data_IF_435163635198
#
_entry.id   IF_435163635198
#
_cell.length_a   1.000
_cell.length_b   1.000
_cell.length_c   1.000
_cell.angle_alpha   90.00
_cell.angle_beta   90.00
_cell.angle_gamma   90.00
#
_symmetry.space_group_name_H-M   'P 1'
#
loop_
_entity.id
_entity.type
_entity.pdbx_description
1 polymer ?
#
# COMPACT_ATOMS: atom_id res chain seq x y z
N UNK A 1 -1.60 -14.54 -3.44
CA UNK A 1 -1.23 -15.04 -2.56
C UNK A 1 0.40 -15.60 -2.65
N UNK A 2 1.36 -15.10 -1.68
CA UNK A 2 2.60 -15.21 -1.79
C UNK A 2 2.90 -17.10 -1.14
N UNK A 3 3.62 -17.07 -2.71
CA UNK A 3 4.12 -18.81 -2.37
C UNK A 3 5.18 -19.10 -1.15
N UNK A 4 5.34 -18.15 -0.61
CA UNK A 4 6.70 -18.05 0.44
C UNK A 4 5.17 -17.61 1.99
N UNK A 5 5.40 -18.92 2.43
CA UNK A 5 5.20 -19.07 3.81
C UNK A 5 6.18 -18.20 4.67
N UNK A 6 6.33 -16.49 4.05
CA UNK A 6 6.77 -15.65 5.62
C UNK A 6 6.82 -16.52 7.12
N UNK A 7 7.38 -17.61 7.35
CA UNK A 7 7.94 -18.21 8.25
C UNK A 7 8.94 -17.59 8.57
N UNK A 8 9.20 -16.96 9.81
CA UNK A 8 10.46 -16.10 10.30
C UNK A 8 11.48 -17.42 10.60
N UNK A 9 11.93 -17.52 9.51
CA UNK A 9 13.31 -18.30 10.35
C UNK A 9 14.03 -17.42 11.61
N UNK A 10 13.97 -18.46 12.15
CA UNK A 10 14.91 -18.31 13.83
C UNK A 10 13.60 -17.74 14.78
N UNK A 11 14.32 -18.15 16.19
CA UNK A 11 13.64 -17.54 17.32
C UNK A 11 13.99 -16.26 17.46
N UNK A 12 12.79 -15.53 17.94
CA UNK A 12 12.75 -14.59 18.55
C UNK A 12 13.95 -14.38 19.71
N UNK A 13 15.09 -13.51 19.28
CA UNK A 13 15.87 -13.22 20.48
C UNK A 13 15.20 -13.29 21.92
N UNK A 14 15.60 -14.12 22.93
CA UNK A 14 15.42 -14.05 24.58
C UNK A 14 15.00 -12.53 25.26
N UNK A 15 16.23 -11.98 24.70
CA UNK A 15 16.59 -10.64 25.30
C UNK A 15 14.93 -9.41 25.00
N UNK A 16 14.96 -9.60 23.71
CA UNK A 16 13.98 -9.06 23.46
C UNK A 16 12.91 -8.49 24.62
N UNK A 17 12.27 -9.45 26.09
CA UNK A 17 11.19 -9.45 26.88
C UNK A 17 11.94 -8.40 28.09
N UNK A 18 13.47 -8.19 27.91
CA UNK A 18 13.97 -7.11 28.53
C UNK A 18 13.89 -5.63 28.07
N UNK A 19 13.39 -5.50 27.10
CA UNK A 19 13.69 -4.24 26.64
C UNK A 19 11.76 -3.86 25.78
N UNK A 20 10.87 -3.04 26.31
CA UNK A 20 9.56 -2.87 26.02
C UNK A 20 9.29 -2.43 24.75
N UNK A 21 10.37 -1.24 24.09
CA UNK A 21 10.33 -1.04 22.81
C UNK A 21 11.13 -1.88 21.96
N UNK A 22 11.68 -3.36 22.17
CA UNK A 22 11.82 -4.40 21.27
C UNK A 22 10.68 -5.56 21.15
N UNK A 23 9.96 -5.89 22.39
CA UNK A 23 8.66 -6.29 22.41
C UNK A 23 7.34 -5.27 21.86
N UNK A 24 7.62 -3.84 20.96
CA UNK A 24 6.56 -3.44 20.71
C UNK A 24 6.49 -3.72 18.96
N UNK A 25 7.91 -4.01 18.92
CA UNK A 25 8.39 -4.06 17.55
C UNK A 25 7.57 -5.58 16.56
N UNK A 26 7.28 -6.17 17.75
CA UNK A 26 6.52 -7.41 17.46
C UNK A 26 5.33 -7.81 17.22
N UNK A 27 4.62 -6.81 17.79
CA UNK A 27 3.34 -6.47 17.65
C UNK A 27 2.88 -6.15 15.46
N UNK A 28 1.54 -6.97 15.40
CA UNK A 28 1.41 -7.08 14.27
C UNK A 28 1.19 -5.38 13.75
N UNK A 29 1.15 -5.12 12.23
CA UNK A 29 0.60 -3.46 12.44
C UNK A 29 -0.63 -3.32 12.33
N UNK A 30 -1.41 -4.42 12.16
CA UNK A 30 -3.02 -4.10 11.94
C UNK A 30 -3.68 -3.87 13.46
N UNK A 31 -2.31 -4.60 14.38
CA UNK A 31 -2.92 -4.68 16.07
C UNK A 31 -2.66 -2.88 16.32
N UNK A 32 -1.57 -2.45 15.67
CA UNK A 32 -0.91 -0.97 16.18
C UNK A 32 -1.96 -0.26 15.48
N UNK A 33 -2.79 -0.37 14.65
CA UNK A 33 -4.11 0.65 13.75
C UNK A 33 -5.29 0.60 14.61
N UNK A 34 -6.00 -1.05 15.19
CA UNK A 34 -6.69 -1.22 16.35
C UNK A 34 -6.10 -0.16 17.44
N UNK A 35 -4.79 -0.04 17.83
CA UNK A 35 -4.48 0.77 19.34
C UNK A 35 -4.41 2.04 18.87
N UNK A 36 -4.15 2.57 17.60
CA UNK A 36 -3.92 4.49 16.71
C UNK A 36 -5.66 4.52 17.31
N UNK A 37 -6.58 3.50 16.59
CA UNK A 37 -8.44 4.16 16.07
C UNK A 37 -8.66 3.72 17.80
N UNK A 38 -8.58 3.09 18.40
CA UNK A 38 -8.90 3.24 20.09
C UNK A 38 -8.47 4.30 20.64
N UNK A 39 -7.17 4.50 20.76
CA UNK A 39 -6.91 5.80 21.19
C UNK A 39 -7.28 6.99 21.22
N UNK A 40 -7.24 7.93 19.54
CA UNK A 40 -7.50 8.84 19.33
C UNK A 40 -9.23 8.77 18.40
N UNK A 41 -10.10 7.95 19.37
CA UNK A 41 -11.51 7.74 18.76
C UNK A 41 -11.64 7.96 17.26
N UNK A 42 -10.75 7.45 16.76
CA UNK A 42 -11.42 6.79 14.91
C UNK A 42 -12.32 5.58 14.64
N UNK A 43 -13.43 6.50 14.26
CA UNK A 43 -14.64 5.68 14.21
C UNK A 43 -14.48 4.28 12.99
N UNK A 44 -15.01 3.35 13.51
CA UNK A 44 -15.22 2.32 12.11
C UNK A 44 -16.07 3.46 10.69
N UNK A 45 -16.89 4.48 11.22
CA UNK A 45 -17.51 5.08 9.48
C UNK A 45 -16.54 5.98 9.38
N UNK A 46 -15.29 6.25 10.36
CA UNK A 46 -14.34 7.41 9.32
C UNK A 46 -13.59 6.58 8.69
N UNK A 47 -12.75 5.46 8.89
CA UNK A 47 -12.21 4.49 8.54
C UNK A 47 -12.80 3.69 7.11
N UNK A 48 -13.71 3.19 7.45
CA UNK A 48 -14.99 3.19 6.04
C UNK A 48 -15.01 4.14 5.07
N UNK A 49 -15.49 5.01 5.71
CA UNK A 49 -15.52 6.66 4.35
C UNK A 49 -14.28 6.85 3.83
N UNK A 50 -13.01 6.76 4.50
CA UNK A 50 -11.81 6.93 3.75
C UNK A 50 -11.48 5.89 2.86
N UNK A 51 -11.79 4.38 2.99
CA UNK A 51 -11.71 3.35 2.21
C UNK A 51 -12.96 3.26 1.13
N UNK A 52 -13.79 4.34 0.89
CA UNK A 52 -14.58 4.30 -0.35
C UNK A 52 -14.32 5.41 -1.03
N UNK A 53 -13.88 6.47 -0.15
CA UNK A 53 -13.16 7.49 -0.89
C UNK A 53 -12.04 7.60 -1.77
N UNK A 54 -10.88 6.79 -1.34
CA UNK A 54 -9.83 5.86 -2.12
C UNK A 54 -10.38 5.35 -3.11
N UNK A 55 -11.19 4.04 -3.06
CA UNK A 55 -11.60 3.58 -3.88
C UNK A 55 -12.56 4.12 -5.18
N UNK A 56 -12.62 5.43 -4.49
CA UNK A 56 -13.59 6.45 -5.68
C UNK A 56 -12.76 7.16 -6.43
N UNK A 57 -11.88 7.79 -5.99
CA UNK A 57 -10.71 8.56 -6.60
C UNK A 57 -10.04 7.81 -7.37
N UNK A 58 -9.19 6.87 -6.76
CA UNK A 58 -8.96 5.50 -7.97
C UNK A 58 -9.76 5.17 -9.05
N UNK A 59 -10.75 5.06 -8.96
CA UNK A 59 -11.16 4.48 -10.00
C UNK A 59 -11.48 6.01 -11.29
N UNK A 60 -11.69 6.98 -10.30
CA UNK A 60 -12.04 8.23 -11.08
C UNK A 60 -10.59 8.73 -12.18
N UNK A 61 -9.14 8.25 -11.30
CA UNK A 61 -7.99 8.48 -12.13
C UNK A 61 -7.98 7.40 -13.31
N UNK A 62 -8.15 6.29 -13.04
CA UNK A 62 -8.10 5.47 -14.09
C UNK A 62 -8.86 5.41 -15.05
N UNK A 63 -10.41 5.66 -14.86
CA UNK A 63 -11.59 5.96 -15.92
C UNK A 63 -10.87 7.60 -16.80
N UNK A 64 -10.31 8.61 -16.10
CA UNK A 64 -9.64 9.51 -16.53
C UNK A 64 -7.92 9.26 -17.41
N UNK A 65 -7.74 8.37 -16.86
CA UNK A 65 -6.21 7.56 -17.15
C UNK A 65 -4.90 8.57 -16.96
N UNK A 66 -5.44 9.41 -15.82
CA UNK A 66 -3.99 9.96 -14.95
C UNK A 66 -3.00 9.51 -14.74
N UNK A 67 -3.00 7.73 -14.22
CA UNK A 67 -1.85 6.92 -14.04
C UNK A 67 -0.91 6.62 -15.41
N UNK A 68 -1.64 6.88 -16.38
CA UNK A 68 -0.98 6.59 -17.88
C UNK A 68 0.76 6.78 -17.72
N UNK A 69 1.19 8.16 -17.06
CA UNK A 69 2.32 8.57 -17.46
C UNK A 69 3.25 8.15 -16.84
N UNK A 70 2.92 7.22 -15.79
CA UNK A 70 3.92 6.49 -14.24
C UNK A 70 3.78 5.02 -14.52
N UNK A 71 2.67 4.58 -15.24
CA UNK A 71 2.67 2.69 -15.03
C UNK A 71 3.15 2.65 -16.37
N UNK A 72 4.38 2.02 -16.68
CA UNK A 72 4.79 0.79 -16.81
C UNK A 72 3.92 0.00 -17.56
N UNK A 73 3.79 -0.99 -18.88
CA UNK A 73 3.30 -1.87 -18.70
C UNK A 73 4.17 -2.84 -18.77
N UNK A 74 4.08 -4.35 -18.02
CA UNK A 74 4.86 -5.32 -18.17
C UNK A 74 3.94 -6.54 -18.55
N UNK A 75 4.75 -6.88 -19.64
CA UNK A 75 4.23 -8.39 -20.68
C UNK A 75 4.97 -9.42 -19.22
N UNK A 76 3.89 -10.06 -19.26
CA UNK A 76 4.04 -11.55 -18.17
C UNK A 76 3.21 -12.54 -18.58
N UNK A 77 2.90 -13.53 -17.86
CA UNK A 77 1.63 -14.65 -17.74
C UNK A 77 1.12 -14.78 -16.58
N UNK A 78 -0.32 -14.99 -16.92
CA UNK A 78 -1.11 -15.48 -15.88
C UNK A 78 -1.65 -16.75 -16.00
N UNK A 79 -1.23 -17.78 -14.93
CA UNK A 79 -1.72 -18.95 -15.01
C UNK A 79 -2.89 -19.18 -14.26
N UNK A 80 -3.92 -20.36 -14.88
CA UNK A 80 -5.28 -20.58 -14.19
C UNK A 80 -5.37 -20.92 -13.02
N UNK A 81 -5.55 -20.48 -12.10
CA UNK A 81 -5.42 -21.59 -10.92
C UNK A 81 -6.29 -23.23 -10.91
N UNK A 82 -6.97 -23.52 -11.84
CA UNK A 82 -8.51 -24.35 -11.87
C UNK A 82 -7.57 -24.95 -13.02
N UNK A 83 -7.14 -24.78 -14.20
CA UNK A 83 -6.70 -25.69 -15.52
C UNK A 83 -5.26 -25.73 -15.56
N UNK A 84 -4.68 -24.74 -15.12
CA UNK A 84 -2.76 -24.46 -15.13
C UNK A 84 -2.34 -24.14 -16.38
N UNK A 85 -2.99 -23.53 -17.24
CA UNK A 85 -3.07 -23.27 -18.31
C UNK A 85 -2.25 -21.77 -18.34
N UNK A 86 -1.49 -21.55 -18.91
CA UNK A 86 -0.67 -20.39 -18.84
C UNK A 86 -1.09 -19.41 -19.90
N UNK A 87 -1.57 -18.30 -19.55
CA UNK A 87 -2.01 -16.98 -20.64
C UNK A 87 -0.70 -15.71 -20.78
N UNK A 88 -0.03 -15.25 -22.08
CA UNK A 88 -0.20 -14.33 -21.85
C UNK A 88 -0.97 -13.10 -22.08
N UNK A 89 0.22 -12.07 -21.09
CA UNK A 89 -0.61 -10.77 -20.75
C UNK A 89 -0.19 -9.67 -20.40
N UNK A 90 -0.82 -8.47 -20.97
CA UNK A 90 0.32 -7.02 -20.48
C UNK A 90 -0.33 -6.27 -19.53
N UNK A 91 0.13 -6.58 -18.02
CA UNK A 91 -0.68 -5.75 -16.68
C UNK A 91 -0.15 -4.56 -17.19
N UNK A 92 -1.27 -3.42 -17.06
CA UNK A 92 -0.76 -1.99 -17.55
C UNK A 92 -2.12 -0.69 -16.98
N UNK A 93 -3.06 -1.57 -15.25
CA UNK A 93 -3.82 -0.69 -14.49
C UNK A 93 -3.60 -2.06 -13.73
N UNK A 94 -4.06 -1.29 -12.44
CA UNK A 94 -4.02 -1.31 -10.83
C UNK A 94 -5.23 -2.03 -10.92
N UNK A 95 -5.53 -3.72 -10.67
CA UNK A 95 -6.09 -4.65 -10.35
C UNK A 95 -7.12 -4.51 -9.11
N UNK A 96 -6.27 -4.26 -7.71
CA UNK A 96 -7.07 -3.93 -6.58
C UNK A 96 -8.32 -2.88 -6.86
N UNK A 97 -8.44 -1.94 -7.13
CA UNK A 97 -9.73 -1.09 -7.55
C UNK A 97 -11.23 -1.66 -7.48
N UNK A 98 -11.91 -0.83 -6.56
CA UNK A 98 -13.35 -1.37 -6.74
C UNK A 98 -13.74 -0.14 -6.86
N UNK A 99 -14.49 -0.02 -7.94
CA UNK A 99 -15.51 1.95 -7.98
C UNK A 99 -16.95 1.01 -7.59
N UNK A 100 -17.54 0.17 -6.96
CA UNK A 100 -18.66 -0.02 -6.35
C UNK A 100 -18.58 0.15 -4.67
N UNK A 101 -17.32 0.41 -3.79
CA UNK A 101 -16.90 -0.21 -3.22
C UNK A 101 -17.68 1.24 -1.86
N UNK A 102 -18.75 1.24 -1.24
CA UNK A 102 -19.78 2.05 -0.38
C UNK A 102 -19.34 1.77 1.22
N UNK A 103 -19.68 2.82 1.81
CA UNK A 103 -19.52 2.93 2.90
C UNK A 103 -20.76 1.95 4.00
N UNK A 104 -21.94 1.61 3.30
CA UNK A 104 -22.63 0.64 3.72
C UNK A 104 -22.28 -1.04 3.53
N UNK A 105 -21.37 -1.26 2.36
CA UNK A 105 -20.93 -2.07 1.80
C UNK A 105 -19.75 -2.98 2.52
N UNK A 106 -18.61 -1.88 3.27
CA UNK A 106 -18.04 -1.75 3.96
C UNK A 106 -18.11 -2.39 5.64
N UNK A 107 -19.04 -1.46 6.19
CA UNK A 107 -19.87 -1.91 7.39
C UNK A 107 -20.24 -3.23 7.55
N UNK A 108 -19.97 -3.91 6.44
CA UNK A 108 -20.79 -5.72 6.20
C UNK A 108 -19.40 -6.09 6.79
N UNK A 109 -18.49 -5.83 6.67
CA UNK A 109 -17.32 -6.75 6.45
C UNK A 109 -17.32 -7.00 8.11
N UNK A 110 -15.98 -8.47 8.43
CA UNK A 110 -15.98 -8.46 9.96
C UNK A 110 -14.27 -7.89 9.96
N UNK A 111 -14.54 -7.28 11.20
CA UNK A 111 -12.90 -6.96 11.91
C UNK A 111 -12.00 -8.23 11.78
N UNK A 112 -10.60 -8.18 11.01
CA UNK A 112 -9.79 -9.32 10.82
C UNK A 112 -9.15 -9.67 12.09
N UNK A 113 -8.66 -8.81 12.94
CA UNK A 113 -7.48 -8.57 14.10
C UNK A 113 -7.97 -9.03 15.32
N UNK A 114 -9.39 -8.15 15.86
CA UNK A 114 -9.51 -8.70 17.35
C UNK A 114 -11.05 -8.40 17.28
N UNK A 115 -11.92 -9.42 18.30
CA UNK A 115 -13.24 -9.47 17.73
C UNK A 115 -14.14 -8.32 17.69
N UNK A 116 -13.67 -7.81 18.72
CA UNK A 116 -14.97 -6.05 18.22
C UNK A 116 -13.72 -5.08 17.73
N UNK A 117 -12.79 -5.38 17.20
CA UNK A 117 -11.91 -4.61 16.31
C UNK A 117 -12.66 -3.77 15.05
N UNK A 118 -12.12 -2.58 14.91
CA UNK A 118 -12.31 -1.56 14.20
C UNK A 118 -12.15 -1.96 12.46
N UNK A 119 -10.63 -2.50 12.35
CA UNK A 119 -9.98 -2.42 10.86
C UNK A 119 -10.53 -4.08 10.43
N UNK A 120 -10.60 -3.43 9.39
CA UNK A 120 -11.14 -4.79 7.97
C UNK A 120 -10.54 -5.02 6.99
N UNK A 121 -10.39 -5.82 6.66
CA UNK A 121 -9.86 -5.78 4.55
C UNK A 121 -10.47 -5.29 4.07
N UNK A 122 -11.27 -4.25 4.36
CA UNK A 122 -12.07 -3.01 3.05
C UNK A 122 -11.57 -1.39 3.33
N UNK A 123 -11.15 -1.85 5.09
CA UNK A 123 -10.55 -0.17 5.14
C UNK A 123 -9.01 -0.55 5.61
N UNK A 124 -8.43 -1.55 4.98
CA UNK A 124 -7.38 -1.69 5.63
C UNK A 124 -6.49 -1.93 3.50
N UNK A 125 -4.84 -1.46 3.51
CA UNK A 125 -4.59 -1.77 2.38
C UNK A 125 -4.60 -3.09 2.22
N UNK A 126 -4.65 -3.58 0.76
CA UNK A 126 -4.57 -4.71 0.10
C UNK A 126 -3.01 -4.99 0.19
N UNK A 127 -2.70 -6.55 0.38
CA UNK A 127 -1.49 -6.72 -0.05
C UNK A 127 -1.39 -6.79 -1.83
N UNK A 128 -0.04 -6.31 -2.15
CA UNK A 128 -0.18 -6.03 -3.98
C UNK A 128 1.46 -6.13 -4.07
N UNK A 129 1.55 -6.89 -5.29
CA UNK A 129 2.63 -6.87 -6.26
C UNK A 129 3.15 -5.87 -6.60
N UNK A 130 4.24 -5.11 -7.06
CA UNK A 130 4.51 -3.92 -7.60
C UNK A 130 5.92 -3.58 -7.56
N UNK A 131 6.33 -3.02 -8.66
CA UNK A 131 8.12 -2.04 -8.20
C UNK A 131 8.03 -0.59 -8.98
N UNK A 132 8.29 0.46 -7.70
CA UNK A 132 8.74 1.61 -8.73
C UNK A 132 10.17 2.02 -8.09
N UNK A 133 10.65 2.90 -9.52
CA UNK A 133 11.72 3.38 -9.26
C UNK A 133 11.66 5.13 -9.60
N UNK A 134 12.81 5.66 -9.04
CA UNK A 134 13.28 6.81 -9.47
C UNK A 134 14.65 7.34 -9.39
N UNK A 135 14.91 8.12 -10.36
CA UNK A 135 16.26 8.77 -11.06
C UNK A 135 16.42 10.10 -10.25
N UNK A 136 17.21 9.92 -9.23
CA UNK A 136 17.87 11.17 -9.18
C UNK A 136 19.29 11.65 -9.37
N UNK A 137 19.22 12.25 -9.56
CA UNK A 137 20.52 13.16 -9.79
C UNK A 137 21.33 14.96 -9.22
N UNK A 138 22.33 15.46 -9.21
CA UNK A 138 22.18 16.48 -9.15
C UNK A 138 22.18 17.70 -10.11
N UNK A 139 21.38 18.54 -9.73
CA UNK A 139 20.76 19.43 -11.03
C UNK A 139 21.74 20.27 -11.81
N UNK A 140 22.88 20.21 -11.50
CA UNK A 140 23.72 20.99 -12.34
C UNK A 140 23.82 19.43 -13.79
N UNK A 141 24.07 18.22 -13.21
CA UNK A 141 24.06 17.07 -14.40
C UNK A 141 22.98 16.98 -14.91
N UNK A 142 21.74 17.29 -14.68
CA UNK A 142 20.33 17.45 -15.28
C UNK A 142 20.09 18.15 -16.22
N UNK A 143 21.07 19.51 -15.95
CA UNK A 143 20.71 20.53 -16.90
C UNK A 143 21.75 20.29 -17.89
N UNK A 144 23.22 19.91 -17.56
CA UNK A 144 23.96 19.52 -18.56
C UNK A 144 23.82 18.70 -19.53
N UNK A 145 23.19 17.69 -19.31
CA UNK A 145 22.45 16.55 -19.99
C UNK A 145 21.14 17.04 -21.17
N UNK A 146 20.34 17.83 -20.63
CA UNK A 146 19.44 18.58 -20.98
C UNK A 146 18.19 17.45 -20.60
N UNK A 147 17.70 17.02 -19.46
CA UNK A 147 17.07 16.06 -18.69
C UNK A 147 16.07 16.97 -18.21
N UNK A 148 14.84 17.14 -18.33
CA UNK A 148 13.45 17.82 -17.96
C UNK A 148 13.14 17.29 -16.18
N UNK A 149 13.41 18.23 -15.38
CA UNK A 149 13.23 18.24 -13.97
C UNK A 149 11.93 17.92 -13.53
N UNK A 150 11.56 16.61 -12.95
CA UNK A 150 10.44 16.29 -12.85
C UNK A 150 9.87 16.85 -11.10
N UNK A 151 10.72 16.79 -10.51
CA UNK A 151 10.95 17.53 -8.78
C UNK A 151 12.15 17.27 -8.43
N UNK A 152 11.80 18.17 -7.29
CA UNK A 152 13.11 18.74 -6.66
C UNK A 152 12.82 17.90 -5.09
N UNK A 153 13.84 17.16 -4.49
CA UNK A 153 13.49 16.72 -3.42
C UNK A 153 14.11 17.59 -2.05
N UNK A 154 13.40 18.43 -1.46
CA UNK A 154 13.48 19.04 -0.39
C UNK A 154 13.14 19.16 0.83
N UNK A 155 13.61 19.59 2.27
CA UNK A 155 13.34 18.97 3.34
C UNK A 155 12.96 20.35 3.94
N UNK A 156 11.74 20.32 4.89
CA UNK A 156 10.77 21.69 5.32
C UNK A 156 11.42 22.88 5.56
N UNK A 157 12.70 23.00 6.33
CA UNK A 157 13.50 23.34 6.94
C UNK A 157 15.16 23.88 6.62
N UNK A 158 15.70 23.32 5.40
CA UNK A 158 16.89 23.50 4.65
C UNK A 158 17.23 24.53 3.82
N UNK A 159 17.93 25.54 4.00
CA UNK A 159 18.11 27.03 3.19
C UNK A 159 18.48 25.99 1.66
N UNK A 160 18.21 27.11 0.65
CA UNK A 160 18.12 27.00 -0.27
C UNK A 160 20.12 26.62 -1.05
N UNK A 161 20.45 25.56 -1.35
CA UNK A 161 21.70 25.66 -1.87
C UNK A 161 21.25 25.49 -3.07
N UNK A 162 21.50 26.25 -3.80
CA UNK A 162 21.56 26.46 -5.51
C UNK A 162 22.86 25.84 -6.57
#
# INVERSE_FOLDING_TARGET
MSINSIAREGQVNPKISAFQKAQDCLLPMGITSENVAHRYGVTRQEQDQAASESHRRAAAAMASRKLKDEIVPVPTKIVDPKTGEEKEVVISVDDGIRPGTTTSGLAKLKPVLEKHGTTTAGNSSQVSDGAGAVLLMKRSVALKKGLPILGVFRLPNLPYLD
#
